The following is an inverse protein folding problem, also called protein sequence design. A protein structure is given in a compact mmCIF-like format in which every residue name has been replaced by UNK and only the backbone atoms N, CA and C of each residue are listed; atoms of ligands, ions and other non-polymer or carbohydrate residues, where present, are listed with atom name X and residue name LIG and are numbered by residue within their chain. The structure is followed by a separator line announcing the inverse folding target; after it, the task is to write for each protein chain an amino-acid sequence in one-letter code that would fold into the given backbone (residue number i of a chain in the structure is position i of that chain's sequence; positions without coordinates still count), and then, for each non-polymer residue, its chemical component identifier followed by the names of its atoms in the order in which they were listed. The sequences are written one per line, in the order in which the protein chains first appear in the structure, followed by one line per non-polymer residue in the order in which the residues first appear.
data_IF_501127528397
#
_entry.id   IF_501127528397
#
_cell.length_a   1.000
_cell.length_b   1.000
_cell.length_c   1.000
_cell.angle_alpha   90.00
_cell.angle_beta   90.00
_cell.angle_gamma   90.00
#
_symmetry.space_group_name_H-M   'P 1'
#
loop_
_entity.id
_entity.type
_entity.pdbx_description
1 polymer ?
#
# COMPACT_ATOMS: atom_id res chain seq x y z
N UNK A 1 14.78 0.22 21.94
CA UNK A 1 13.20 -0.30 21.26
C UNK A 1 13.02 0.64 19.71
N UNK A 2 12.99 0.18 18.60
CA UNK A 2 12.31 0.75 17.66
C UNK A 2 11.62 2.00 17.58
N UNK A 3 11.40 3.10 17.09
CA UNK A 3 10.26 4.04 16.99
C UNK A 3 9.56 3.41 16.23
N UNK A 4 8.31 3.34 16.81
CA UNK A 4 6.85 3.00 15.94
C UNK A 4 7.34 3.85 14.08
N UNK A 5 6.76 3.40 13.31
CA UNK A 5 6.56 4.13 12.05
C UNK A 5 5.56 4.83 12.37
N UNK A 6 5.79 6.65 11.44
CA UNK A 6 4.29 7.12 11.51
C UNK A 6 3.46 6.65 10.50
N UNK A 7 3.99 5.84 9.23
CA UNK A 7 3.07 5.61 8.65
C UNK A 7 3.10 4.10 8.15
N UNK A 8 1.43 3.10 7.98
CA UNK A 8 1.94 2.14 7.63
C UNK A 8 1.02 1.76 6.19
N UNK A 9 1.80 1.23 5.55
CA UNK A 9 1.34 1.17 4.44
C UNK A 9 0.65 -0.62 4.22
N UNK A 10 -0.88 -0.31 4.00
CA UNK A 10 -1.18 -1.58 3.77
C UNK A 10 -1.66 -2.41 2.33
N UNK A 11 -0.81 -3.10 2.42
CA UNK A 11 -1.29 -4.04 0.69
C UNK A 11 -1.73 -5.08 0.72
N UNK A 12 -2.70 -5.35 -0.02
CA UNK A 12 -3.56 -6.64 -0.12
C UNK A 12 -3.57 -7.12 -1.14
N UNK A 13 -3.32 -8.36 -1.55
CA UNK A 13 -2.74 -9.10 -2.57
C UNK A 13 -3.38 -10.17 -3.16
N UNK A 14 -3.74 -10.81 -4.17
CA UNK A 14 -4.22 -12.24 -4.40
C UNK A 14 -3.94 -12.68 -6.11
N UNK A 15 -3.04 -13.40 -6.22
CA UNK A 15 -2.69 -14.10 -7.46
C UNK A 15 -2.04 -12.39 -8.34
N UNK A 16 -1.36 -12.01 -7.69
CA UNK A 16 -0.85 -10.41 -8.16
C UNK A 16 0.72 -10.60 -9.06
N UNK A 17 1.39 -11.77 -9.21
CA UNK A 17 2.71 -12.11 -9.27
C UNK A 17 3.28 -11.33 -10.45
N UNK A 18 2.41 -10.86 -11.25
CA UNK A 18 2.64 -10.33 -12.34
C UNK A 18 3.11 -8.44 -11.96
N UNK A 19 2.94 -7.66 -11.18
CA UNK A 19 2.08 -6.32 -10.43
C UNK A 19 3.03 -6.44 -9.21
N UNK A 20 2.67 -7.34 -8.24
CA UNK A 20 3.15 -7.09 -6.76
C UNK A 20 4.58 -6.32 -6.62
N UNK A 21 5.86 -6.75 -7.42
CA UNK A 21 7.33 -6.76 -7.36
C UNK A 21 7.24 -5.11 -7.31
N UNK A 22 6.72 -4.77 -8.37
CA UNK A 22 6.46 -2.78 -9.17
C UNK A 22 5.92 -2.17 -8.00
N UNK A 23 4.47 -2.62 -6.83
CA UNK A 23 3.98 -2.40 -6.40
C UNK A 23 4.74 -1.89 -4.98
N UNK A 24 5.41 -2.71 -4.55
CA UNK A 24 5.99 -3.35 -3.45
C UNK A 24 7.19 -2.31 -3.65
N UNK A 25 8.00 -1.95 -4.54
CA UNK A 25 9.00 -0.93 -5.17
C UNK A 25 8.78 0.68 -5.18
N UNK A 26 7.64 0.48 -5.65
CA UNK A 26 6.90 1.97 -5.38
C UNK A 26 6.88 2.43 -3.72
N UNK A 27 6.57 1.55 -3.50
CA UNK A 27 6.23 1.78 -1.63
C UNK A 27 7.82 2.17 -1.15
N UNK A 28 9.07 1.43 -1.25
CA UNK A 28 9.98 1.26 -1.16
C UNK A 28 10.52 2.48 -1.44
N UNK A 29 10.27 3.18 -2.92
CA UNK A 29 10.62 4.20 -3.17
C UNK A 29 10.74 5.80 -2.16
N UNK A 30 9.24 5.89 -1.69
CA UNK A 30 8.95 6.63 -1.08
C UNK A 30 9.94 7.69 0.00
N UNK A 31 10.03 9.07 -0.26
CA UNK A 31 10.78 9.54 0.25
C UNK A 31 10.28 10.39 1.38
N UNK A 32 10.31 10.08 2.72
CA UNK A 32 9.85 10.62 3.96
C UNK A 32 11.22 10.71 5.01
N UNK A 33 10.68 11.75 5.82
CA UNK A 33 11.55 12.36 6.86
C UNK A 33 11.15 11.43 8.30
N UNK A 34 10.53 10.42 8.02
CA UNK A 34 9.48 9.55 8.96
C UNK A 34 9.73 8.15 8.59
N UNK A 35 9.36 6.92 9.90
CA UNK A 35 9.47 5.89 9.61
C UNK A 35 8.18 5.32 8.87
N UNK A 36 8.58 4.39 7.97
CA UNK A 36 7.50 3.57 7.38
C UNK A 36 7.71 2.34 7.25
N UNK A 37 6.53 1.76 7.59
CA UNK A 37 6.25 0.20 7.19
C UNK A 37 5.56 -0.10 6.41
N UNK A 38 5.77 -1.58 5.57
CA UNK A 38 5.04 -2.28 4.62
C UNK A 38 4.35 -3.56 5.20
N UNK A 39 3.08 -3.40 5.45
CA UNK A 39 2.42 -4.59 5.72
C UNK A 39 1.74 -5.35 4.24
N UNK A 40 2.39 -5.93 3.68
CA UNK A 40 2.13 -7.36 2.35
C UNK A 40 1.16 -8.45 3.45
N UNK A 41 -0.46 -8.70 2.96
CA UNK A 41 -1.86 -9.60 3.04
C UNK A 41 -1.61 -10.18 2.00
N UNK A 42 -1.38 -11.40 1.79
CA UNK A 42 -1.41 -12.08 0.93
C UNK A 42 -2.89 -13.19 1.23
N UNK A 43 -3.91 -13.16 0.19
CA UNK A 43 -4.81 -14.42 0.73
C UNK A 43 -4.38 -15.69 0.32
N UNK A 44 -3.77 -16.34 0.57
CA UNK A 44 -3.27 -17.32 0.06
C UNK A 44 -3.53 -17.95 -1.46
N UNK A 45 -2.85 -16.88 -2.22
CA UNK A 45 -2.62 -17.01 -3.43
C UNK A 45 -2.05 -18.40 -4.24
N UNK A 46 -2.45 -18.80 -4.96
CA UNK A 46 -1.83 -20.16 -5.86
C UNK A 46 -0.65 -19.85 -6.78
N UNK A 47 -0.37 -18.68 -7.30
CA UNK A 47 0.97 -17.78 -8.12
C UNK A 47 1.93 -18.04 -7.38
N UNK A 48 3.15 -17.39 -7.83
CA UNK A 48 4.26 -16.67 -6.98
C UNK A 48 4.14 -15.58 -6.27
N UNK A 49 2.78 -14.59 -6.20
CA UNK A 49 2.80 -13.33 -5.00
C UNK A 49 3.31 -14.00 -3.94
N UNK A 50 3.10 -15.22 -3.03
CA UNK A 50 3.01 -15.23 -1.39
C UNK A 50 5.11 -15.52 -1.93
N UNK A 51 5.80 -16.10 -2.78
CA UNK A 51 7.12 -16.19 -2.78
C UNK A 51 7.41 -14.95 -2.79
N UNK A 52 7.20 -13.90 -3.52
CA UNK A 52 7.79 -12.04 -3.63
C UNK A 52 7.28 -12.00 -2.39
N UNK A 53 6.18 -11.98 -1.71
CA UNK A 53 5.75 -11.19 -0.21
C UNK A 53 6.96 -11.91 0.74
N UNK A 54 7.51 -12.78 0.65
CA UNK A 54 8.55 -13.86 1.33
C UNK A 54 9.73 -13.14 1.47
N UNK A 55 10.16 -12.96 -0.05
CA UNK A 55 11.42 -12.30 -0.31
C UNK A 55 11.69 -11.07 0.00
N UNK A 56 10.75 -10.24 -0.80
CA UNK A 56 10.73 -8.86 0.13
C UNK A 56 10.99 -8.74 1.77
N UNK A 57 10.48 -9.33 2.48
CA UNK A 57 10.11 -9.40 3.81
C UNK A 57 11.07 -9.83 4.72
N UNK A 58 12.21 -10.39 3.65
CA UNK A 58 13.35 -11.41 4.09
C UNK A 58 14.50 -10.43 4.03
N UNK A 59 14.02 -9.73 2.75
CA UNK A 59 15.29 -8.63 2.20
C UNK A 59 15.33 -7.15 2.95
N UNK A 60 14.00 -7.04 4.11
CA UNK A 60 13.88 -5.74 4.21
C UNK A 60 12.66 -5.78 5.90
N UNK A 61 13.90 -6.87 6.29
CA UNK A 61 12.96 -6.36 7.78
C UNK A 61 13.61 -5.76 8.70
N UNK A 62 12.13 -5.35 9.39
CA UNK A 62 11.63 -4.25 10.14
C UNK A 62 10.58 -3.41 9.32
N UNK A 63 11.36 -3.28 7.99
CA UNK A 63 10.43 -2.16 7.24
C UNK A 63 9.08 -3.20 6.43
N UNK A 64 9.66 -4.17 5.90
CA UNK A 64 8.43 -5.17 5.33
C UNK A 64 7.85 -6.32 6.21
N UNK A 65 6.21 -6.40 5.94
CA UNK A 65 6.29 -7.48 7.28
C UNK A 65 5.13 -8.20 6.03
N UNK A 66 5.16 -9.59 6.43
CA UNK A 66 3.98 -10.69 5.40
C UNK A 66 3.17 -10.79 6.43
N UNK A 67 1.96 -11.22 5.90
CA UNK A 67 0.82 -11.44 6.89
C UNK A 67 -0.09 -12.22 6.15
N UNK A 68 0.04 -13.72 6.19
CA UNK A 68 -1.06 -14.59 5.13
C UNK A 68 -1.60 -15.35 6.19
N UNK A 69 -3.12 -16.33 5.55
CA UNK A 69 -3.71 -16.90 6.05
C UNK A 69 -3.33 -18.53 5.73
N UNK A 70 -4.36 -19.89 6.12
CA UNK A 70 -4.14 -20.86 6.05
C UNK A 70 -5.27 -21.23 4.76
N UNK A 71 -6.07 -20.76 3.96
CA UNK A 71 -6.82 -20.44 3.07
C UNK A 71 -7.28 -18.83 2.48
N UNK A 72 -7.98 -19.18 1.75
CA UNK A 72 -8.27 -18.14 1.04
C UNK A 72 -9.82 -17.57 1.73
N UNK A 73 -10.00 -16.10 2.16
CA UNK A 73 -10.87 -15.57 2.67
C UNK A 73 -11.58 -14.39 2.50
N UNK A 74 -11.15 -14.05 1.57
CA UNK A 74 -11.83 -13.47 0.66
C UNK A 74 -11.19 -11.89 1.18
N UNK A 75 -11.15 -10.77 -0.15
CA UNK A 75 -10.61 -9.14 0.19
C UNK A 75 -10.83 -8.50 1.29
N UNK A 76 -12.25 -8.36 1.84
CA UNK A 76 -12.59 -8.37 3.18
C UNK A 76 -11.95 -8.42 4.16
N UNK A 77 -12.39 -9.59 4.32
CA UNK A 77 -11.13 -10.48 5.23
C UNK A 77 -9.71 -10.33 5.34
N UNK A 78 -9.27 -10.54 3.95
CA UNK A 78 -7.67 -10.01 4.09
C UNK A 78 -7.10 -9.00 4.36
N UNK A 79 -8.53 -7.94 3.99
CA UNK A 79 -7.76 -6.22 4.37
C UNK A 79 -7.93 -6.18 5.58
N UNK A 80 -8.82 -6.48 5.89
CA UNK A 80 -9.15 -6.48 7.76
C UNK A 80 -7.47 -6.87 8.39
N UNK A 81 -7.45 -8.34 8.27
CA UNK A 81 -5.74 -8.83 8.54
C UNK A 81 -4.87 -7.78 8.71
N UNK A 82 -4.89 -8.05 7.68
CA UNK A 82 -3.32 -6.68 7.00
C UNK A 82 -3.86 -5.50 8.01
N UNK A 83 -4.65 -4.83 7.73
CA UNK A 83 -5.02 -3.40 8.39
C UNK A 83 -4.57 -3.46 9.99
N UNK A 84 -5.24 -4.53 10.72
CA UNK A 84 -5.30 -4.72 12.36
C UNK A 84 -3.84 -5.35 12.50
N UNK A 85 -2.89 -5.65 11.21
CA UNK A 85 -1.20 -5.71 11.67
C UNK A 85 -0.86 -4.64 11.51
N UNK A 86 -1.05 -3.50 10.66
CA UNK A 86 -0.51 -2.18 10.96
C UNK A 86 -0.19 -1.42 12.38
N UNK A 87 0.80 -0.90 12.64
CA UNK A 87 1.18 -0.30 13.76
C UNK A 87 1.44 1.61 13.62
N UNK A 88 1.25 1.97 12.48
CA UNK A 88 1.50 3.59 12.41
C UNK A 88 0.38 4.12 12.84
N UNK A 89 0.68 5.97 13.10
CA UNK A 89 -0.13 6.46 13.46
C UNK A 89 -1.14 6.77 12.09
N UNK A 90 -0.82 6.75 10.98
CA UNK A 90 -1.61 6.52 9.81
C UNK A 90 -1.71 5.47 8.92
N UNK A 91 -2.46 4.88 8.35
CA UNK A 91 -2.31 3.79 7.63
C UNK A 91 -2.93 4.30 5.99
N UNK A 92 -1.92 3.96 5.27
CA UNK A 92 -2.16 4.38 3.33
C UNK A 92 -1.96 2.86 3.12
N UNK A 93 -3.25 3.01 2.14
CA UNK A 93 -3.66 2.29 1.28
C UNK A 93 -3.34 1.86 -0.54
N UNK A 94 -2.39 0.69 -0.70
CA UNK A 94 -2.07 0.77 -1.72
C UNK A 94 -2.51 -0.68 -2.17
N UNK A 95 -3.05 -1.74 -3.44
CA UNK A 95 -3.80 -2.59 -3.84
C UNK A 95 -2.32 -3.20 -4.43
N UNK A 96 -1.89 -4.80 -4.41
CA UNK A 96 -0.40 -5.27 -4.86
C UNK A 96 -0.46 -5.17 -6.38
N UNK A 97 -1.39 -4.84 -7.08
CA UNK A 97 -1.57 -4.56 -8.67
C UNK A 97 -1.63 -2.82 -9.13
N UNK A 98 -1.47 -2.28 -7.77
CA UNK A 98 -1.54 -0.33 -7.90
C UNK A 98 -0.21 -0.07 -7.61
N UNK A 99 0.60 1.04 -8.29
CA UNK A 99 1.91 1.37 -8.08
C UNK A 99 1.47 3.15 -7.80
N UNK A 100 2.49 3.45 -6.87
CA UNK A 100 2.75 5.23 -6.74
C UNK A 100 3.89 6.13 -7.60
N UNK A 101 3.62 6.66 -8.22
CA UNK A 101 4.24 7.41 -9.35
C UNK A 101 5.02 8.51 -8.36
N UNK A 102 4.92 9.60 -7.91
CA UNK A 102 5.37 10.09 -7.00
C UNK A 102 6.11 10.02 -5.78
N UNK A 103 7.30 9.85 -5.26
CA UNK A 103 7.93 9.51 -4.20
C UNK A 103 7.85 9.77 -2.84
N UNK A 104 6.98 11.36 -3.37
CA UNK A 104 6.64 12.29 -2.30
C UNK A 104 5.55 11.88 -1.46
N UNK A 105 4.96 11.03 -2.40
CA UNK A 105 3.07 11.15 -1.97
C UNK A 105 3.23 10.97 -0.24
N UNK A 106 3.61 10.28 0.28
CA UNK A 106 3.49 9.65 1.82
C UNK A 106 4.07 11.06 2.38
N UNK A 107 5.31 11.41 2.43
CA UNK A 107 5.41 12.84 2.90
C UNK A 107 4.32 14.09 3.32
N UNK A 108 3.84 14.31 1.88
CA UNK A 108 3.23 15.44 1.30
C UNK A 108 1.25 15.35 2.17
N UNK A 109 1.27 13.88 2.08
CA UNK A 109 0.51 13.52 3.09
C UNK A 109 0.24 13.14 4.37
N UNK A 110 1.09 12.86 5.05
CA UNK A 110 1.65 13.07 6.59
C UNK A 110 1.41 14.48 6.73
N UNK A 111 2.19 15.25 5.91
CA UNK A 111 2.38 16.99 6.33
C UNK A 111 1.04 17.61 6.75
N UNK A 112 -0.05 17.31 5.31
CA UNK A 112 -1.13 17.78 5.55
C UNK A 112 -1.69 17.27 6.79
N UNK A 113 -2.01 15.93 7.33
CA UNK A 113 -2.84 15.24 8.23
C UNK A 113 -2.07 15.73 9.32
N UNK A 114 -0.70 16.26 9.96
CA UNK A 114 -0.20 16.68 10.84
C UNK A 114 -0.36 18.06 10.98
N UNK A 115 -0.57 18.84 10.01
CA UNK A 115 -0.51 20.20 10.36
C UNK A 115 -2.17 20.45 10.40
N UNK A 116 -3.10 19.85 10.21
CA UNK A 116 -4.67 19.95 10.36
C UNK A 116 -5.03 19.20 11.03
N UNK A 117 -5.77 18.76 12.26
CA UNK A 117 -6.02 17.97 13.21
C UNK A 117 -7.10 17.74 13.45
N UNK A 118 -8.22 18.65 12.56
CA UNK A 118 -9.44 18.20 11.91
C UNK A 118 -9.67 17.05 11.14
N UNK A 119 -8.66 16.99 10.38
CA UNK A 119 -8.47 16.31 9.00
C UNK A 119 -8.20 14.79 9.55
N UNK A 120 -9.11 14.05 9.11
CA UNK A 120 -8.99 12.42 9.42
C UNK A 120 -8.87 11.83 8.13
N UNK A 121 -8.38 12.23 7.15
CA UNK A 121 -8.31 11.39 5.59
C UNK A 121 -7.72 12.48 4.80
N UNK A 122 -6.84 12.14 3.88
CA UNK A 122 -6.91 12.66 2.77
C UNK A 122 -6.38 11.82 1.52
N UNK A 123 -6.70 11.90 0.07
CA UNK A 123 -6.07 11.25 -1.15
C UNK A 123 -5.55 12.05 -1.85
N UNK A 124 -4.65 10.94 -2.91
CA UNK A 124 -4.19 11.78 -4.39
C UNK A 124 -5.61 11.27 -5.95
N UNK A 125 -4.87 12.16 -6.61
CA UNK A 125 -6.21 11.76 -7.48
C UNK A 125 -5.19 10.31 -8.36
N UNK A 126 -5.55 9.59 -8.90
CA UNK A 126 -5.30 8.39 -9.20
C UNK A 126 -5.52 8.48 -11.11
N UNK A 127 -4.52 7.44 -11.95
CA UNK A 127 -4.63 7.54 -13.27
C UNK A 127 -4.74 6.02 -13.57
N UNK A 128 -5.64 5.39 -14.42
CA UNK A 128 -5.55 4.16 -14.95
C UNK A 128 -4.49 3.64 -16.05
N UNK A 129 -3.82 2.51 -15.80
CA UNK A 129 -2.61 2.17 -16.76
C UNK A 129 -3.54 1.15 -17.81
N UNK A 130 -3.33 0.89 -19.07
CA UNK A 130 -3.66 -0.34 -19.70
C UNK A 130 -2.69 -0.41 -20.33
N UNK A 131 -2.15 -1.80 -19.28
CA UNK A 131 -0.93 -2.95 -19.46
C UNK A 131 -0.89 -3.21 -21.44
N UNK A 132 -2.17 -3.59 -21.94
CA UNK A 132 -2.08 -4.07 -23.08
C UNK A 132 -2.09 -2.94 -24.62
N UNK A 133 -2.05 -1.63 -23.83
CA UNK A 133 -1.33 -0.69 -25.04
C UNK A 133 -0.78 0.74 -24.50
N UNK A 134 -0.24 0.45 -23.16
CA UNK A 134 0.27 1.58 -22.85
C UNK A 134 -0.09 2.93 -22.92
N UNK A 135 -1.44 2.44 -22.78
CA UNK A 135 -2.05 4.35 -22.38
C UNK A 135 -2.10 4.32 -21.04
N UNK A 136 -1.67 5.60 -20.49
CA UNK A 136 -2.37 5.95 -19.03
C UNK A 136 -3.46 7.24 -19.74
N UNK A 137 -4.67 6.77 -18.79
CA UNK A 137 -5.42 7.96 -18.90
C UNK A 137 -5.68 8.92 -16.88
N UNK A 138 -5.86 9.92 -17.07
CA UNK A 138 -5.97 10.60 -15.72
C UNK A 138 -7.54 9.60 -15.48
N UNK A 139 -7.81 9.42 -13.90
CA UNK A 139 -9.01 9.02 -13.77
C UNK A 139 -10.11 10.35 -14.02
N UNK A 140 -10.90 9.86 -14.48
CA UNK A 140 -12.10 10.48 -15.02
C UNK A 140 -12.82 11.24 -13.78
N UNK A 141 -12.86 12.66 -13.72
CA UNK A 141 -13.55 13.52 -12.61
C UNK A 141 -14.96 12.94 -11.95
N UNK A 142 -15.15 12.12 -11.22
CA UNK A 142 -16.37 12.10 -10.90
C UNK A 142 -16.28 13.27 -9.65
N UNK A 143 -16.98 14.47 -10.26
CA UNK A 143 -17.42 15.63 -9.72
C UNK A 143 -18.21 14.91 -8.08
N UNK A 144 -17.03 15.14 -6.89
CA UNK A 144 -17.25 15.36 -5.84
C UNK A 144 -18.08 16.35 -5.54
N UNK A 145 -19.43 16.58 -5.49
CA UNK A 145 -19.99 17.93 -4.97
C UNK A 145 -19.62 17.77 -3.45
N UNK A 146 -19.27 19.00 -3.11
CA UNK A 146 -18.68 19.01 -1.35
C UNK A 146 -20.15 19.24 -1.02
N UNK A 147 -19.79 18.21 0.24
CA UNK A 147 -20.67 17.93 1.77
C UNK A 147 -20.52 18.64 2.66
#
# INVERSE_FOLDING_TARGET
MATPPLVSVCMTTYNHEAYLAQAIESVLAQQTSFGVELVLGDDCSTDSTAAICREYAAKYPGRVRFVTGQRNVGWRANYRRTFEACRGKYVAYCDGDDWWSDPRKLQMQADLLESDPSCGMCYTRASNYYQNTGLTEPDHEEHFTDF
#
